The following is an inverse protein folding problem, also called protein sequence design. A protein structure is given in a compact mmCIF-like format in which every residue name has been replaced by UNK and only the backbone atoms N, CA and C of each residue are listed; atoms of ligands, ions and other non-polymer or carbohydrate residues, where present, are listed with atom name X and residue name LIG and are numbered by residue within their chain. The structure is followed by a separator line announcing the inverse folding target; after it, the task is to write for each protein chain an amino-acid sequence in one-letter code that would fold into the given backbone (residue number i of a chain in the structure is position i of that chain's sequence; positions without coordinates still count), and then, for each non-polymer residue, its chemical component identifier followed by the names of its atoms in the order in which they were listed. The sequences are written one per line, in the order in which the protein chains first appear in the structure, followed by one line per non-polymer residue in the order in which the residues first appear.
data_IF_000464991234
#
_entry.id   IF_000464991234
#
_cell.length_a   1.000
_cell.length_b   1.000
_cell.length_c   1.000
_cell.angle_alpha   90.00
_cell.angle_beta   90.00
_cell.angle_gamma   90.00
#
_symmetry.space_group_name_H-M   'P 1'
#
loop_
_entity.id
_entity.type
_entity.pdbx_description
1 polymer ?
#
# COMPACT_ATOMS: atom_id res chain seq x y z
N UNK A 1 19.55 6.58 1.50
CA UNK A 1 18.50 7.96 0.69
C UNK A 1 17.92 7.88 2.07
N UNK A 2 17.59 9.14 2.37
CA UNK A 2 16.40 10.01 3.67
C UNK A 2 14.86 9.56 2.83
N UNK A 3 14.01 8.85 3.58
CA UNK A 3 13.36 8.57 3.57
C UNK A 3 12.22 9.10 2.94
N UNK A 4 11.52 9.19 2.05
CA UNK A 4 10.38 10.56 1.96
C UNK A 4 9.29 10.10 3.09
N UNK A 5 9.10 10.67 4.01
CA UNK A 5 7.44 10.59 4.90
C UNK A 5 6.67 10.99 4.05
N UNK A 6 6.22 9.70 3.68
CA UNK A 6 4.52 9.45 3.31
C UNK A 6 3.30 8.91 4.18
N UNK A 7 2.80 9.68 4.68
CA UNK A 7 1.33 9.39 5.02
C UNK A 7 0.77 8.46 3.91
N UNK A 8 0.23 7.36 4.36
CA UNK A 8 -1.07 6.45 3.11
C UNK A 8 -1.96 5.96 4.65
N UNK A 9 -3.69 6.10 4.15
CA UNK A 9 -4.51 6.04 4.67
C UNK A 9 -5.51 5.08 3.48
N UNK A 10 -5.90 4.26 3.82
CA UNK A 10 -6.98 3.22 3.03
C UNK A 10 -8.03 3.61 3.86
N UNK A 11 -9.26 4.16 2.84
CA UNK A 11 -10.49 4.41 3.49
C UNK A 11 -11.31 3.47 2.46
N UNK A 12 -12.36 3.27 3.84
CA UNK A 12 -13.36 2.50 2.66
C UNK A 12 -13.97 3.44 2.05
N UNK A 13 -14.04 2.59 0.72
CA UNK A 13 -14.95 3.56 -0.04
C UNK A 13 -16.42 4.54 -0.74
N UNK A 14 -16.95 4.07 0.44
CA UNK A 14 -17.83 4.96 0.70
C UNK A 14 -17.94 6.49 1.45
N UNK A 15 -16.85 6.15 2.32
CA UNK A 15 -16.19 7.47 3.10
C UNK A 15 -14.81 8.24 2.61
N UNK A 16 -14.71 7.76 1.36
CA UNK A 16 -13.31 8.25 0.47
C UNK A 16 -13.76 10.44 0.39
N UNK A 17 -14.73 10.46 -0.03
CA UNK A 17 -15.09 11.25 -0.46
C UNK A 17 -15.26 12.46 0.84
N UNK A 18 -15.93 11.97 1.71
CA UNK A 18 -15.88 12.59 3.43
C UNK A 18 -14.63 13.17 4.03
N UNK A 19 -13.89 11.98 3.81
CA UNK A 19 -12.18 11.95 4.65
C UNK A 19 -11.11 12.76 3.39
N UNK A 20 -11.34 12.80 2.21
CA UNK A 20 -10.64 14.21 1.48
C UNK A 20 -11.28 15.73 1.91
N UNK A 21 -12.93 15.69 2.15
CA UNK A 21 -13.48 17.10 2.74
C UNK A 21 -12.94 17.68 3.66
N UNK A 22 -12.92 16.26 4.83
CA UNK A 22 -12.46 16.38 6.41
C UNK A 22 -10.95 17.26 6.22
N UNK A 23 -10.08 16.94 5.55
CA UNK A 23 -8.57 17.20 5.68
C UNK A 23 -8.77 18.84 4.88
N UNK A 24 -9.54 18.95 3.54
CA UNK A 24 -9.49 20.04 3.04
C UNK A 24 -9.99 20.85 4.12
N UNK A 25 -10.95 20.67 4.98
CA UNK A 25 -11.66 21.68 6.09
C UNK A 25 -10.42 22.01 6.90
N UNK A 26 -9.65 21.11 7.40
CA UNK A 26 -8.99 21.11 8.34
C UNK A 26 -7.36 21.77 7.92
N UNK A 27 -7.63 22.61 6.96
CA UNK A 27 -6.88 23.69 6.03
C UNK A 27 -5.20 22.48 5.51
N UNK A 28 -5.63 21.12 5.08
CA UNK A 28 -4.43 20.63 4.22
C UNK A 28 -4.62 21.16 2.98
N UNK A 29 -3.42 21.57 2.42
CA UNK A 29 -3.49 21.53 0.96
C UNK A 29 -3.14 20.41 0.21
N UNK A 30 -4.25 20.62 -1.02
CA UNK A 30 -4.64 19.71 -2.05
C UNK A 30 -3.86 19.50 -3.03
N UNK A 31 -3.14 18.94 -3.37
CA UNK A 31 -2.87 19.33 -5.12
C UNK A 31 -3.69 19.77 -5.72
N UNK A 32 -3.18 20.33 -6.68
CA UNK A 32 -4.12 20.96 -7.67
C UNK A 32 -3.65 20.87 -9.44
N UNK A 33 -2.87 19.79 -8.99
CA UNK A 33 -2.05 20.10 -10.45
C UNK A 33 -2.54 19.19 -11.27
N UNK A 34 -2.89 19.08 -12.82
CA UNK A 34 -3.18 18.36 -13.32
C UNK A 34 -2.21 17.59 -14.02
N UNK A 35 -0.89 17.70 -14.33
CA UNK A 35 -0.22 17.59 -14.56
C UNK A 35 0.96 17.00 -13.46
N UNK A 36 0.35 16.47 -12.29
CA UNK A 36 0.88 16.29 -10.92
C UNK A 36 1.71 14.81 -11.42
N UNK A 37 3.19 14.46 -11.03
CA UNK A 37 3.44 13.31 -11.48
C UNK A 37 3.48 11.96 -10.84
N UNK A 38 2.74 12.31 -9.30
CA UNK A 38 2.08 11.13 -8.67
C UNK A 38 0.87 10.59 -9.17
N UNK A 39 -0.19 11.40 -10.27
CA UNK A 39 -1.24 11.00 -10.54
C UNK A 39 -0.66 10.50 -12.09
N UNK A 40 0.51 10.81 -12.51
CA UNK A 40 0.62 10.73 -13.86
C UNK A 40 0.79 9.01 -14.06
N UNK A 41 0.02 8.17 -15.83
CA UNK A 41 0.26 6.95 -15.87
C UNK A 41 1.59 6.58 -15.76
N UNK A 42 2.58 7.20 -16.16
CA UNK A 42 4.41 6.49 -15.46
C UNK A 42 4.86 6.66 -14.71
N UNK A 43 4.34 6.76 -13.45
CA UNK A 43 4.36 6.40 -12.05
C UNK A 43 4.28 5.14 -11.36
N UNK A 44 5.30 5.06 -11.06
CA UNK A 44 5.05 3.26 -10.35
C UNK A 44 4.10 2.91 -9.50
N UNK A 45 4.25 4.40 -8.26
CA UNK A 45 3.77 3.91 -6.98
C UNK A 45 1.94 3.98 -7.32
N UNK A 46 1.05 3.56 -6.52
CA UNK A 46 -0.30 3.45 -6.00
C UNK A 46 -0.62 4.58 -6.43
N UNK A 47 -1.94 4.94 -7.95
CA UNK A 47 -2.83 6.32 -7.74
C UNK A 47 -3.43 6.60 -6.75
N UNK A 48 -3.06 7.38 -5.78
CA UNK A 48 -4.13 8.00 -4.65
C UNK A 48 -5.43 8.77 -5.61
N UNK A 49 -6.27 8.55 -4.72
CA UNK A 49 -7.43 9.18 -4.70
C UNK A 49 -7.55 10.66 -4.62
N UNK A 50 -6.74 10.94 -3.51
CA UNK A 50 -6.38 12.34 -3.39
C UNK A 50 -5.23 12.47 -2.49
N UNK A 51 -4.53 13.58 -2.97
CA UNK A 51 -2.77 13.43 -1.81
C UNK A 51 -3.06 14.73 -1.67
N UNK A 52 -2.27 15.17 -0.45
CA UNK A 52 -2.23 16.70 0.15
C UNK A 52 -0.81 16.34 0.69
N UNK A 53 -0.41 17.94 0.50
CA UNK A 53 1.48 18.60 0.84
C UNK A 53 1.19 18.65 2.25
N UNK A 54 1.97 17.90 2.77
CA UNK A 54 2.25 18.30 4.79
C UNK A 54 3.59 19.35 4.46
N UNK A 55 4.07 19.38 3.69
CA UNK A 55 5.05 20.52 4.22
C UNK A 55 5.66 20.37 2.78
N UNK A 56 6.16 22.22 2.08
CA UNK A 56 7.23 23.32 1.62
C UNK A 56 7.92 22.89 2.54
N UNK A 57 9.19 22.32 2.13
CA UNK A 57 10.26 22.42 2.48
C UNK A 57 10.82 23.27 1.35
N UNK A 58 11.31 24.59 2.28
CA UNK A 58 11.34 25.50 0.86
C UNK A 58 12.51 25.27 -0.13
N UNK A 59 12.08 24.83 -0.96
CA UNK A 59 12.68 24.29 -2.43
C UNK A 59 14.02 24.60 -2.56
N UNK A 60 14.73 23.66 -2.36
CA UNK A 60 16.23 23.47 -3.05
C UNK A 60 16.19 23.65 -4.13
N UNK A 61 16.89 24.42 -5.42
CA UNK A 61 16.90 25.06 -6.14
C UNK A 61 16.73 24.43 -7.22
N UNK A 62 17.58 22.95 -7.30
CA UNK A 62 18.14 22.65 -7.96
C UNK A 62 17.57 21.31 -8.16
N UNK A 63 15.90 20.92 -7.88
CA UNK A 63 15.15 19.42 -7.78
C UNK A 63 14.26 19.33 -9.04
N UNK A 64 14.05 18.50 -9.30
CA UNK A 64 12.99 17.91 -10.43
C UNK A 64 11.25 18.93 -9.67
N UNK A 65 11.08 18.87 -10.78
CA UNK A 65 9.42 20.06 -10.56
C UNK A 65 8.62 18.78 -10.38
N UNK A 66 7.52 19.11 -9.27
CA UNK A 66 6.54 17.97 -9.40
C UNK A 66 6.45 16.91 -8.16
N UNK A 67 7.55 17.05 -8.01
CA UNK A 67 8.01 15.83 -6.51
C UNK A 67 7.48 16.42 -5.28
N UNK A 68 6.77 15.35 -4.28
CA UNK A 68 6.11 16.06 -3.32
C UNK A 68 7.17 14.81 -1.92
N UNK A 69 8.04 14.98 -1.36
CA UNK A 69 8.48 14.74 -0.43
C UNK A 69 7.81 14.53 1.16
N UNK A 70 7.01 15.61 1.50
CA UNK A 70 6.22 15.18 2.54
C UNK A 70 4.73 15.25 2.52
N UNK A 71 4.19 14.10 2.23
CA UNK A 71 2.61 14.09 1.65
C UNK A 71 2.32 12.70 2.42
N UNK A 72 0.25 13.16 2.23
CA UNK A 72 -0.35 12.42 3.26
C UNK A 72 -1.61 12.18 1.32
N UNK A 73 -1.45 10.68 1.07
CA UNK A 73 -2.20 9.84 0.06
C UNK A 73 -3.30 9.10 0.55
N UNK A 74 -4.75 9.35 -0.08
CA UNK A 74 -5.82 8.79 0.65
C UNK A 74 -5.79 7.95 -0.97
N UNK A 75 -6.18 6.36 -0.29
CA UNK A 75 -6.39 5.40 -1.39
C UNK A 75 -8.13 4.64 -1.27
N UNK A 76 -8.72 4.45 -2.48
CA UNK A 76 -9.82 3.29 -1.72
C UNK A 76 -9.19 2.37 -1.28
N UNK A 77 -10.08 1.65 -0.69
CA UNK A 77 -10.18 0.35 0.47
C UNK A 77 -10.22 -0.46 -1.35
N UNK A 78 -10.90 -0.90 -2.23
CA UNK A 78 -11.25 -1.32 -3.18
C UNK A 78 -10.28 -1.03 -3.80
N UNK A 79 -9.26 -0.56 -3.80
CA UNK A 79 -7.94 -0.62 -5.05
C UNK A 79 -6.80 -1.16 -4.17
N UNK A 80 -6.52 -1.01 -3.27
CA UNK A 80 -5.51 -1.88 -2.25
C UNK A 80 -5.89 -3.11 -1.66
N UNK A 81 -7.11 -2.90 -0.93
CA UNK A 81 -6.80 -3.90 0.23
C UNK A 81 -8.42 -4.63 -0.20
N UNK A 82 -8.84 -4.99 -1.42
CA UNK A 82 -9.84 -5.26 -1.89
C UNK A 82 -10.58 -6.87 -1.42
N UNK A 83 -9.47 -7.84 -1.35
CA UNK A 83 -9.07 -8.87 -0.53
C UNK A 83 -9.40 -8.85 0.92
N UNK A 84 -10.00 -7.73 1.95
CA UNK A 84 -9.77 -8.07 3.17
C UNK A 84 -11.37 -7.65 3.13
N UNK A 85 -11.82 -7.61 4.37
CA UNK A 85 -13.14 -7.13 5.27
C UNK A 85 -13.39 -5.99 5.27
N UNK A 86 -14.56 -5.84 5.62
CA UNK A 86 -14.61 -4.04 5.44
C UNK A 86 -14.08 -3.69 7.03
N UNK A 87 -12.96 -2.48 6.88
CA UNK A 87 -12.46 -1.56 7.62
C UNK A 87 -13.23 -1.45 8.70
N UNK A 88 -13.26 -2.35 10.27
CA UNK A 88 -14.34 -1.77 11.12
C UNK A 88 -14.25 -0.26 11.68
N UNK A 89 -15.46 0.30 12.19
CA UNK A 89 -15.54 1.65 12.60
C UNK A 89 -14.67 1.95 13.90
N UNK A 90 -15.10 1.01 14.86
CA UNK A 90 -14.46 0.97 16.10
C UNK A 90 -13.27 -0.28 16.14
N UNK A 91 -12.75 -0.41 17.16
CA UNK A 91 -11.80 -1.09 17.70
C UNK A 91 -11.87 -2.60 17.38
N UNK A 92 -11.04 -2.72 16.50
CA UNK A 92 -10.93 -4.52 15.96
C UNK A 92 -11.05 -5.52 17.39
N UNK A 93 -11.66 -6.67 16.74
CA UNK A 93 -11.94 -7.38 18.04
C UNK A 93 -10.35 -7.85 18.56
N UNK A 94 -10.03 -8.18 19.66
CA UNK A 94 -8.06 -8.38 20.05
C UNK A 94 -7.64 -9.82 19.18
N UNK A 95 -8.49 -10.99 19.05
CA UNK A 95 -8.21 -11.97 17.91
C UNK A 95 -8.87 -11.70 16.80
N UNK A 96 -9.15 -10.44 16.07
CA UNK A 96 -9.24 -10.41 14.97
C UNK A 96 -8.40 -10.73 13.86
N UNK A 97 -8.25 -11.38 13.21
CA UNK A 97 -7.36 -12.19 11.89
C UNK A 97 -6.84 -10.72 10.96
N UNK A 98 -8.05 -9.87 10.72
CA UNK A 98 -7.40 -9.08 9.61
C UNK A 98 -6.62 -7.89 9.64
N UNK A 99 -7.48 -7.31 10.90
CA UNK A 99 -6.99 -5.83 11.60
C UNK A 99 -6.66 -5.77 13.22
N UNK A 100 -5.77 -5.25 13.03
CA UNK A 100 -4.85 -4.59 14.54
C UNK A 100 -4.68 -3.20 14.43
N UNK A 101 -4.66 -2.69 16.00
CA UNK A 101 -4.14 -1.10 16.30
C UNK A 101 -2.58 -1.15 16.16
N UNK A 102 -2.15 -0.32 15.80
CA UNK A 102 -0.71 0.12 16.23
C UNK A 102 -0.24 0.32 17.40
N UNK A 103 -1.01 0.37 18.58
CA UNK A 103 -0.90 0.07 19.80
C UNK A 103 -0.80 -1.25 20.05
N UNK A 104 -0.97 -2.28 19.38
CA UNK A 104 -1.25 -3.98 19.40
C UNK A 104 -0.16 -4.53 20.12
N UNK A 105 -0.35 -5.36 21.01
CA UNK A 105 0.61 -6.04 21.54
C UNK A 105 1.67 -6.91 21.07
N UNK A 106 1.23 -7.35 19.65
CA UNK A 106 2.03 -8.08 19.04
C UNK A 106 3.18 -7.21 17.88
N UNK A 107 3.41 -6.09 17.97
CA UNK A 107 4.17 -5.36 17.31
C UNK A 107 5.13 -5.09 17.93
N UNK A 108 6.40 -4.99 18.13
CA UNK A 108 7.61 -4.94 18.89
C UNK A 108 7.12 -3.14 19.49
N UNK A 109 8.19 -3.46 20.40
CA UNK A 109 8.37 -2.36 21.29
C UNK A 109 8.45 -1.16 20.40
N UNK A 110 8.11 0.01 20.38
CA UNK A 110 8.70 1.65 20.38
C UNK A 110 9.94 1.49 20.00
N UNK A 111 10.78 1.57 19.44
CA UNK A 111 12.38 1.24 19.61
C UNK A 111 12.50 3.13 18.87
N UNK A 112 12.81 4.28 19.68
CA UNK A 112 13.09 5.65 19.52
C UNK A 112 14.03 6.03 18.47
N UNK A 113 15.03 4.73 18.16
CA UNK A 113 16.41 5.02 17.54
C UNK A 113 16.29 4.85 16.24
N UNK A 114 14.96 4.01 15.72
CA UNK A 114 15.09 3.98 14.51
C UNK A 114 13.34 4.47 13.87
N UNK A 115 12.51 4.81 15.41
CA UNK A 115 11.28 5.41 15.03
C UNK A 115 10.23 4.40 14.64
N UNK A 116 9.94 3.04 14.75
CA UNK A 116 9.67 2.10 14.28
C UNK A 116 8.96 1.12 15.24
N UNK A 117 7.87 0.48 15.35
CA UNK A 117 7.33 -0.63 16.66
C UNK A 117 5.98 0.36 16.71
N UNK A 118 5.62 -0.41 17.90
CA UNK A 118 4.31 0.18 18.65
C UNK A 118 4.24 1.66 18.79
N UNK A 119 3.02 2.24 18.63
CA UNK A 119 2.54 3.84 18.86
C UNK A 119 2.63 3.65 19.92
N UNK A 120 2.25 4.76 20.41
CA UNK A 120 1.76 5.09 21.69
C UNK A 120 0.31 5.30 22.05
N UNK A 121 -0.63 4.68 23.39
CA UNK A 121 -1.76 4.43 23.46
C UNK A 121 -2.25 5.94 23.31
N UNK A 122 -1.85 7.02 23.67
CA UNK A 122 -1.63 8.86 23.68
C UNK A 122 -1.97 9.27 22.08
N UNK A 123 -1.48 8.62 20.92
CA UNK A 123 -2.06 9.36 19.90
C UNK A 123 -3.30 8.32 19.57
N UNK A 124 -4.21 8.58 18.46
CA UNK A 124 -5.49 8.53 17.58
C UNK A 124 -5.55 6.58 17.38
N UNK A 125 -6.28 6.15 17.61
CA UNK A 125 -6.21 4.89 17.78
C UNK A 125 -6.25 4.32 15.50
N UNK A 126 -5.20 4.19 14.84
CA UNK A 126 -4.89 3.99 13.79
C UNK A 126 -4.81 2.55 14.11
N UNK A 127 -5.62 1.84 12.80
CA UNK A 127 -6.19 0.85 12.49
C UNK A 127 -4.64 0.26 11.27
N UNK A 128 -4.29 -0.94 11.53
CA UNK A 128 -3.25 -1.46 10.49
C UNK A 128 -3.91 -2.59 9.91
N UNK A 129 -3.66 -3.76 8.76
CA UNK A 129 -3.72 -4.76 8.57
C UNK A 129 -3.59 -5.53 9.55
N UNK A 130 -3.28 -6.92 10.01
CA UNK A 130 -2.28 -7.91 10.70
C UNK A 130 -1.21 -8.19 9.26
N UNK A 131 0.06 -8.56 9.66
CA UNK A 131 1.07 -8.74 8.70
C UNK A 131 0.84 -9.89 7.85
N UNK A 132 0.05 -10.91 8.04
CA UNK A 132 -0.45 -12.03 6.79
C UNK A 132 -1.17 -11.51 5.70
N UNK A 133 -2.50 -10.57 6.20
CA UNK A 133 -3.21 -10.32 6.02
C UNK A 133 -2.41 -8.96 4.74
N UNK A 134 -1.62 -8.47 5.29
CA UNK A 134 -0.86 -7.14 4.70
C UNK A 134 -0.16 -7.81 3.78
N UNK A 135 0.42 -8.62 3.77
CA UNK A 135 1.18 -9.76 2.92
C UNK A 135 0.75 -9.75 1.96
N UNK A 136 -0.42 -10.59 2.16
CA UNK A 136 -1.35 -10.81 0.92
C UNK A 136 -1.73 -10.19 -0.49
N UNK A 137 -2.12 -8.75 0.60
CA UNK A 137 -2.63 -7.73 -0.44
C UNK A 137 -1.17 -7.23 -1.46
N UNK A 138 -0.66 -7.08 -0.86
CA UNK A 138 0.92 -6.54 -1.49
C UNK A 138 1.03 -7.88 -3.03
N UNK A 139 1.31 -9.33 -2.00
CA UNK A 139 1.10 -10.27 -3.79
C UNK A 139 0.48 -9.87 -4.51
N UNK A 140 -0.95 -10.23 -3.95
CA UNK A 140 -2.04 -9.60 -5.26
C UNK A 140 -2.03 -8.17 -6.17
N UNK A 141 -1.60 -7.38 -4.92
CA UNK A 141 -0.73 -5.71 -6.13
C UNK A 141 -0.05 -6.51 -6.86
N UNK A 142 1.01 -7.13 -6.42
CA UNK A 142 1.98 -7.71 -7.39
C UNK A 142 1.49 -7.92 -8.98
N UNK A 143 1.18 -9.24 -8.52
CA UNK A 143 0.06 -10.23 -9.05
C UNK A 143 -0.69 -9.76 -10.33
N UNK A 144 -1.49 -8.28 -9.90
CA UNK A 144 -2.89 -8.03 -11.10
C UNK A 144 -1.90 -7.04 -11.74
N UNK A 145 -0.71 -6.45 -11.34
CA UNK A 145 -0.13 -5.00 -11.84
C UNK A 145 1.27 -6.10 -12.60
N UNK A 146 1.65 -7.11 -12.91
CA UNK A 146 2.63 -8.03 -13.49
C UNK A 146 1.66 -8.04 -14.92
N UNK A 147 0.02 -8.20 -14.97
CA UNK A 147 -0.83 -8.79 -16.41
C UNK A 147 -0.44 -7.28 -17.39
N UNK A 148 0.07 -7.51 -18.33
CA UNK A 148 0.30 -6.58 -19.73
C UNK A 148 -0.80 -5.73 -19.91
N UNK A 149 -0.71 -4.12 -20.15
CA UNK A 149 -1.35 -3.36 -20.11
C UNK A 149 -1.04 -2.69 -20.97
N UNK A 150 -1.92 -2.32 -22.30
CA UNK A 150 -1.87 -0.80 -22.91
C UNK A 150 -1.12 0.14 -22.17
N UNK A 151 -0.11 0.62 -22.46
CA UNK A 151 0.35 2.05 -22.65
C UNK A 151 0.87 2.49 -21.67
N UNK A 152 1.66 1.42 -20.74
CA UNK A 152 2.33 2.48 -19.37
C UNK A 152 3.17 1.30 -18.73
N UNK A 153 3.48 2.04 -17.64
CA UNK A 153 5.06 0.87 -16.84
C UNK A 153 4.21 0.47 -15.62
N UNK A 154 4.34 -0.80 -16.02
CA UNK A 154 4.45 -1.42 -14.78
C UNK A 154 4.47 -1.30 -13.54
N UNK A 155 3.47 -1.15 -12.10
CA UNK A 155 3.57 -1.10 -10.85
C UNK A 155 4.13 -2.29 -10.20
N UNK A 156 4.28 -3.62 -10.63
CA UNK A 156 4.61 -4.39 -10.12
C UNK A 156 5.77 -3.93 -9.41
N UNK A 157 6.82 -3.83 -9.86
CA UNK A 157 8.21 -3.34 -9.20
C UNK A 157 7.93 -2.49 -8.24
N UNK A 158 6.93 -1.70 -7.83
CA UNK A 158 6.66 -1.12 -6.28
C UNK A 158 6.44 -2.06 -5.09
N UNK A 159 5.09 -2.89 -5.69
CA UNK A 159 4.81 -3.78 -4.74
C UNK A 159 5.85 -5.29 -4.39
N UNK A 160 6.65 -5.40 -5.53
CA UNK A 160 7.73 -6.56 -5.26
C UNK A 160 8.79 -6.07 -4.49
N UNK A 161 9.33 -4.65 -4.47
CA UNK A 161 10.26 -3.79 -3.36
C UNK A 161 9.16 -3.73 -2.24
N UNK A 162 8.10 -3.33 -1.56
CA UNK A 162 7.41 -3.86 -0.49
C UNK A 162 7.15 -4.94 -0.08
N UNK A 163 6.85 -6.05 -0.94
CA UNK A 163 7.06 -7.29 -0.59
C UNK A 163 8.00 -7.84 -0.29
N UNK A 164 9.40 -7.76 -0.82
CA UNK A 164 10.64 -7.74 -0.41
C UNK A 164 11.61 -7.01 0.80
N UNK A 165 10.67 -6.20 1.36
CA UNK A 165 11.04 -5.21 2.98
C UNK A 165 10.19 -6.30 3.56
N UNK A 166 8.73 -6.58 3.35
CA UNK A 166 7.94 -8.15 4.86
C UNK A 166 8.99 -8.80 4.33
N UNK A 167 9.44 -9.40 3.97
CA UNK A 167 10.05 -10.69 4.40
C UNK A 167 11.95 -10.89 4.39
N UNK A 168 12.12 -9.40 4.19
CA UNK A 168 13.72 -9.71 4.51
C UNK A 168 13.81 -9.21 6.43
N UNK A 169 13.09 -8.13 6.51
CA UNK A 169 12.93 -7.48 7.78
C UNK A 169 11.51 -8.16 8.65
N UNK A 170 10.46 -8.23 7.98
CA UNK A 170 9.25 -8.68 9.37
C UNK A 170 9.23 -9.95 9.34
N UNK A 171 8.88 -10.61 10.76
CA UNK A 171 8.93 -12.13 11.07
C UNK A 171 7.69 -12.90 10.13
N UNK A 172 7.22 -12.92 9.02
CA UNK A 172 6.15 -13.46 8.32
C UNK A 172 6.61 -14.68 8.14
N UNK A 173 5.60 -15.89 8.69
CA UNK A 173 5.62 -17.04 8.41
C UNK A 173 4.78 -17.13 7.27
N UNK A 174 5.53 -17.82 6.39
CA UNK A 174 4.63 -18.49 4.91
C UNK A 174 3.36 -19.48 5.30
N UNK A 175 3.65 -20.05 6.21
CA UNK A 175 2.26 -20.56 6.54
C UNK A 175 0.93 -19.95 6.75
N UNK A 176 0.95 -18.80 7.77
CA UNK A 176 -0.23 -17.68 7.57
C UNK A 176 -0.37 -17.39 6.83
N UNK A 177 -0.44 -17.71 5.59
CA UNK A 177 -0.79 -17.22 4.57
C UNK A 177 -1.63 -17.60 3.70
N UNK A 178 -2.21 -17.28 2.91
CA UNK A 178 -3.68 -18.16 2.05
C UNK A 178 -2.74 -18.96 0.70
N UNK A 179 -2.99 -20.36 0.73
CA UNK A 179 -2.63 -21.64 0.32
C UNK A 179 -2.12 -21.15 -0.96
N UNK A 180 -2.57 -20.67 -1.91
CA UNK A 180 -2.49 -20.15 -3.11
C UNK A 180 -1.58 -18.85 -3.17
N UNK A 181 -0.97 -18.12 -2.59
CA UNK A 181 0.00 -17.56 -3.00
C UNK A 181 1.35 -17.61 -1.85
N UNK A 182 1.30 -18.64 -1.42
CA UNK A 182 2.07 -18.59 0.17
C UNK A 182 3.33 -19.49 -1.23
N UNK A 183 3.36 -20.18 -1.95
CA UNK A 183 4.58 -20.13 -3.23
C UNK A 183 5.28 -19.44 -3.76
N UNK A 184 4.41 -18.16 -3.90
CA UNK A 184 4.67 -17.20 -4.55
C UNK A 184 6.17 -16.18 -3.60
N UNK A 185 5.54 -16.24 -1.85
CA UNK A 185 6.28 -15.96 -1.20
C UNK A 185 7.58 -16.75 -0.88
N UNK A 186 7.63 -17.82 -0.83
CA UNK A 186 8.43 -19.01 -0.74
C UNK A 186 9.53 -18.37 -2.02
N UNK A 187 9.31 -18.32 -2.90
CA UNK A 187 10.05 -17.97 -4.07
C UNK A 187 10.91 -16.75 -4.24
N UNK A 188 10.19 -15.89 -3.26
CA UNK A 188 10.72 -14.69 -3.00
C UNK A 188 11.80 -14.40 -2.61
N UNK A 189 12.67 -15.83 -1.68
CA UNK A 189 14.05 -15.61 -1.29
C UNK A 189 15.15 -16.83 -1.54
N UNK A 190 14.54 -16.73 -2.60
CA UNK A 190 15.72 -18.46 -2.79
C UNK A 190 16.94 -17.91 -3.70
N UNK A 191 18.27 -18.43 -3.28
CA UNK A 191 19.62 -18.05 -3.69
C UNK A 191 19.62 -18.21 -5.35
N UNK A 192 18.48 -18.58 -5.47
CA UNK A 192 18.67 -18.96 -7.49
C UNK A 192 18.16 -17.56 -7.99
N UNK A 193 17.66 -16.88 -8.10
CA UNK A 193 17.26 -15.59 -7.73
C UNK A 193 15.82 -15.37 -8.05
N UNK A 194 15.29 -14.77 -8.46
CA UNK A 194 14.11 -13.99 -8.85
C UNK A 194 13.48 -14.70 -10.28
N UNK A 195 14.01 -15.22 -10.86
CA UNK A 195 12.94 -15.87 -11.83
C UNK A 195 12.23 -17.21 -11.91
N UNK A 196 12.44 -17.74 -11.08
CA UNK A 196 11.50 -18.58 -10.79
C UNK A 196 9.83 -17.93 -9.84
N UNK A 197 10.44 -16.98 -9.25
CA UNK A 197 9.37 -16.32 -9.00
C UNK A 197 8.42 -15.69 -10.28
N UNK A 198 8.88 -14.56 -10.77
CA UNK A 198 8.24 -14.44 -12.51
C UNK A 198 7.45 -15.25 -12.80
N UNK A 199 8.12 -16.37 -13.31
CA UNK A 199 7.64 -17.37 -13.76
C UNK A 199 6.62 -18.11 -13.04
N UNK A 200 6.31 -17.98 -12.44
CA UNK A 200 5.05 -18.38 -11.16
C UNK A 200 3.93 -17.31 -10.93
N UNK A 201 4.67 -15.96 -10.26
CA UNK A 201 3.84 -14.86 -10.49
C UNK A 201 2.55 -14.77 -12.03
N UNK A 202 3.64 -14.89 -12.94
CA UNK A 202 2.83 -14.77 -14.25
C UNK A 202 1.92 -15.90 -14.72
N UNK A 203 2.19 -16.86 -14.43
CA UNK A 203 1.13 -18.04 -14.22
C UNK A 203 0.09 -18.11 -13.47
N UNK A 204 0.50 -17.77 -12.30
CA UNK A 204 -1.08 -17.35 -11.18
C UNK A 204 -1.54 -16.08 -11.60
N UNK A 205 -0.65 -14.38 -12.01
CA UNK A 205 -1.70 -13.82 -12.52
C UNK A 205 -2.65 -13.78 -13.38
N UNK A 206 -2.04 -14.46 -14.67
CA UNK A 206 -3.15 -15.35 -15.72
C UNK A 206 -3.72 -16.10 -14.94
N UNK A 207 -4.16 -16.97 -14.58
CA UNK A 207 -4.91 -17.77 -13.83
C UNK A 207 -6.17 -16.77 -13.11
N UNK A 208 -5.44 -16.41 -12.06
CA UNK A 208 -6.68 -15.19 -11.45
C UNK A 208 -6.91 -14.20 -12.16
N UNK A 209 -6.51 -14.14 -13.37
CA UNK A 209 -7.16 -12.99 -14.23
C UNK A 209 -8.85 -13.41 -15.17
N UNK A 210 -7.89 -14.93 -15.04
CA UNK A 210 -8.78 -15.54 -16.46
C UNK A 210 -10.70 -16.24 -15.03
N UNK A 211 -10.31 -16.06 -13.89
CA UNK A 211 -11.28 -16.22 -12.92
C UNK A 211 -12.04 -14.77 -12.47
N UNK A 212 -11.77 -13.45 -12.97
CA UNK A 212 -11.91 -12.29 -12.60
C UNK A 212 -12.34 -11.76 -11.37
N UNK A 213 -10.76 -12.55 -10.66
CA UNK A 213 -10.30 -12.68 -9.13
C UNK A 213 -9.82 -10.89 -9.00
N UNK A 214 -9.40 -10.12 -10.15
CA UNK A 214 -9.01 -8.97 -9.74
C UNK A 214 -10.43 -7.86 -9.99
N UNK A 215 -10.50 -6.98 -9.43
CA UNK A 215 -11.26 -5.94 -9.28
C UNK A 215 -11.09 -5.19 -10.95
N UNK A 216 -12.03 -4.99 -11.30
CA UNK A 216 -11.88 -4.27 -12.31
C UNK A 216 -11.83 -2.40 -12.78
N UNK A 217 -10.65 -2.46 -12.74
CA UNK A 217 -10.14 -0.78 -12.73
C UNK A 217 -11.50 0.06 -13.44
N UNK A 218 -12.10 0.66 -12.22
CA UNK A 218 -13.02 1.82 -12.88
C UNK A 218 -12.37 2.88 -13.88
N UNK A 219 -12.84 2.52 -15.20
CA UNK A 219 -12.38 3.77 -16.13
C UNK A 219 -13.52 4.71 -15.30
N UNK A 220 -13.38 5.45 -14.92
CA UNK A 220 -13.54 7.04 -14.23
C UNK A 220 -13.39 7.72 -15.38
N UNK A 221 -14.36 7.74 -16.11
CA UNK A 221 -14.55 9.03 -17.33
C UNK A 221 -14.81 10.16 -16.57
N UNK A 222 -14.61 11.38 -17.29
CA UNK A 222 -14.71 12.39 -17.31
C UNK A 222 -14.36 13.21 -15.88
#
# INVERSE_FOLDING_TARGET
MSPCQEFTFVIPDQHIARAREVLLTANFASCCQDDCRLVQPTNRSPRPYAHFILANMERPSDEIPGWHYFRLDLHKKSQLLWTLPDIPLGAPAPDNPNYMLVTDNQLDKYNPRSGLGREPYTHHPVKIPTLPRYAESLAYMYLRECLPRPGGCSRAGFWLREMSYIGQYCRLQTADLEARIQRLWQLQYHPSGLHRMFRHGDRLAAELSNANFFPLEEEEGE
#
